data_IF_581166013550
#
_entry.id   IF_581166013550
#
_cell.length_a   1.000
_cell.length_b   1.000
_cell.length_c   1.000
_cell.angle_alpha   90.00
_cell.angle_beta   90.00
_cell.angle_gamma   90.00
#
_symmetry.space_group_name_H-M   'P 1'
#
loop_
_entity.id
_entity.type
_entity.pdbx_description
1 polymer ?
#
# COMPACT_ATOMS: atom_id res chain seq x y z
N UNK A 1 -12.24 69.09 32.88
CA UNK A 1 -13.64 67.97 33.06
C UNK A 1 -13.17 67.27 32.11
N UNK A 2 -13.48 65.79 32.36
CA UNK A 2 -13.73 64.71 31.86
C UNK A 2 -12.38 63.38 31.47
N UNK A 3 -12.10 62.90 32.69
CA UNK A 3 -11.10 61.59 32.59
C UNK A 3 -12.71 60.33 31.84
N UNK A 4 -11.40 59.79 30.95
CA UNK A 4 -12.43 58.08 30.44
C UNK A 4 -11.72 57.32 30.86
N UNK A 5 -12.00 56.31 31.56
CA UNK A 5 -11.56 55.24 32.15
C UNK A 5 -11.33 53.81 31.20
N UNK A 6 -10.30 53.17 31.58
CA UNK A 6 -10.06 52.10 30.55
C UNK A 6 -10.87 50.84 31.26
N UNK A 7 -11.43 50.37 30.03
CA UNK A 7 -12.07 49.03 30.51
C UNK A 7 -12.25 47.85 29.95
N UNK A 8 -10.85 47.07 30.94
CA UNK A 8 -10.28 45.89 30.45
C UNK A 8 -12.06 44.60 30.12
N UNK A 9 -12.02 44.10 29.08
CA UNK A 9 -13.28 43.53 29.24
C UNK A 9 -12.16 41.89 29.19
N UNK A 10 -12.60 41.38 30.08
CA UNK A 10 -11.79 39.91 30.09
C UNK A 10 -13.30 39.17 29.68
N UNK A 11 -12.52 38.54 28.13
CA UNK A 11 -12.99 37.65 27.40
C UNK A 11 -12.90 36.18 27.89
N UNK A 12 -13.62 35.56 29.67
CA UNK A 12 -14.04 34.14 29.32
C UNK A 12 -14.59 33.55 28.83
N UNK A 13 -14.60 32.69 27.73
CA UNK A 13 -15.23 31.64 27.27
C UNK A 13 -15.03 30.79 26.86
N UNK A 14 -15.33 29.65 27.30
CA UNK A 14 -14.91 28.45 27.62
C UNK A 14 -14.79 27.46 26.44
N UNK A 15 -13.52 26.85 26.65
CA UNK A 15 -13.48 25.46 25.35
C UNK A 15 -14.90 24.71 25.28
N UNK A 16 -15.92 24.50 24.13
CA UNK A 16 -16.09 23.52 23.86
C UNK A 16 -15.18 22.71 22.86
N UNK A 17 -14.92 21.75 23.39
CA UNK A 17 -14.30 20.23 22.63
C UNK A 17 -15.18 19.84 22.35
N UNK A 18 -16.12 19.96 21.38
CA UNK A 18 -16.84 19.54 20.78
C UNK A 18 -15.72 17.73 20.13
N UNK A 19 -15.65 17.14 21.15
CA UNK A 19 -14.97 14.94 20.80
C UNK A 19 -15.84 14.90 19.42
N UNK A 20 -15.46 15.27 18.32
CA UNK A 20 -16.64 14.66 17.11
C UNK A 20 -16.14 13.14 17.07
N UNK A 21 -17.32 12.10 17.93
CA UNK A 21 -17.00 10.98 18.24
C UNK A 21 -17.94 10.31 16.77
N UNK A 22 -17.23 10.17 16.06
CA UNK A 22 -18.36 9.67 14.82
C UNK A 22 -18.11 8.60 15.13
N UNK A 23 -18.62 7.64 15.76
CA UNK A 23 -18.52 6.27 15.64
C UNK A 23 -20.06 5.57 15.41
N UNK A 24 -20.65 6.19 14.34
CA UNK A 24 -21.76 5.26 14.29
C UNK A 24 -21.28 4.75 12.89
N UNK A 25 -21.28 3.16 13.07
CA UNK A 25 -20.43 2.15 12.47
C UNK A 25 -22.13 1.83 11.13
N UNK A 26 -21.88 1.99 9.98
CA UNK A 26 -22.54 1.79 8.93
C UNK A 26 -23.33 0.21 9.23
N UNK A 27 -24.73 0.30 8.86
CA UNK A 27 -25.32 -0.84 9.42
C UNK A 27 -25.24 -1.67 8.31
N UNK A 28 -24.70 -3.38 9.09
CA UNK A 28 -24.44 -4.68 7.89
C UNK A 28 -25.38 -5.57 7.44
N UNK A 29 -27.08 -4.69 7.89
CA UNK A 29 -28.38 -5.51 7.22
C UNK A 29 -28.04 -5.52 6.06
N UNK A 30 -28.48 -6.65 5.49
CA UNK A 30 -28.46 -7.15 4.42
C UNK A 30 -27.42 -6.86 3.09
N UNK A 31 -26.38 -6.57 3.77
CA UNK A 31 -24.99 -6.36 2.94
C UNK A 31 -24.40 -8.17 2.65
N UNK A 32 -23.67 -7.83 1.41
CA UNK A 32 -23.24 -8.94 1.08
C UNK A 32 -21.68 -8.64 0.92
N UNK A 33 -21.08 -9.44 0.60
CA UNK A 33 -19.28 -9.86 0.38
C UNK A 33 -18.89 -10.93 -0.55
N UNK A 34 -18.14 -11.24 -1.53
CA UNK A 34 -17.32 -11.65 -1.78
C UNK A 34 -16.78 -12.57 -0.74
N UNK A 35 -15.57 -12.04 -0.38
CA UNK A 35 -14.53 -12.36 0.39
C UNK A 35 -13.82 -11.06 1.38
N UNK A 36 -12.91 -11.80 2.31
CA UNK A 36 -12.30 -10.32 2.74
C UNK A 36 -10.85 -11.14 3.32
N UNK A 37 -9.84 -10.99 3.18
CA UNK A 37 -8.31 -11.28 3.91
C UNK A 37 -7.69 -10.19 4.46
N UNK A 38 -6.95 -10.27 5.49
CA UNK A 38 -5.85 -9.85 5.91
C UNK A 38 -4.44 -10.44 6.30
N UNK A 39 -3.18 -9.97 5.76
CA UNK A 39 -2.08 -10.68 5.92
C UNK A 39 -0.97 -9.65 6.48
N UNK A 40 -0.20 -10.22 7.17
CA UNK A 40 1.59 -9.79 6.96
C UNK A 40 1.75 -9.28 5.70
N UNK A 41 2.29 -8.60 5.35
CA UNK A 41 3.16 -8.02 4.06
C UNK A 41 4.63 -8.96 4.48
N UNK A 42 5.13 -8.85 5.31
CA UNK A 42 6.42 -9.42 5.09
C UNK A 42 6.55 -10.75 4.92
N UNK A 43 5.25 -11.43 5.10
CA UNK A 43 5.96 -12.86 5.36
C UNK A 43 4.42 -13.58 4.81
N UNK A 44 3.83 -12.76 4.08
CA UNK A 44 2.03 -13.50 3.46
C UNK A 44 1.29 -14.39 4.57
N UNK A 45 1.88 -14.03 5.74
CA UNK A 45 1.33 -15.13 7.03
C UNK A 45 -0.38 -14.21 6.76
N UNK A 46 -2.02 -15.10 6.72
CA UNK A 46 -2.52 -14.84 7.06
C UNK A 46 -3.06 -14.42 8.51
N UNK A 47 -3.77 -13.41 8.81
CA UNK A 47 -4.11 -12.99 10.21
C UNK A 47 -5.14 -12.92 10.39
N UNK A 48 -6.26 -12.48 9.45
CA UNK A 48 -7.84 -13.29 9.54
C UNK A 48 -8.30 -13.40 7.86
N UNK A 49 -9.51 -13.82 7.34
CA UNK A 49 -9.85 -14.08 6.40
C UNK A 49 -11.27 -14.56 6.57
N UNK A 50 -12.65 -13.96 5.50
CA UNK A 50 -13.65 -14.39 5.65
C UNK A 50 -13.95 -14.95 3.76
N UNK A 51 -14.41 -16.05 3.44
CA UNK A 51 -14.48 -16.60 2.17
C UNK A 51 -13.56 -16.24 1.24
N UNK A 52 -11.91 -16.29 1.81
CA UNK A 52 -10.84 -15.93 0.72
C UNK A 52 -10.95 -16.23 -0.47
N UNK A 53 -11.71 -17.46 -0.83
CA UNK A 53 -10.83 -18.03 -1.90
C UNK A 53 -12.51 -18.32 -2.73
N UNK A 54 -13.76 -17.34 -2.56
CA UNK A 54 -14.61 -17.13 -3.34
C UNK A 54 -14.46 -16.51 -4.49
N UNK A 55 -14.77 -16.93 -5.92
CA UNK A 55 -14.86 -16.06 -7.00
C UNK A 55 -15.57 -14.89 -7.15
N UNK A 56 -14.67 -14.05 -7.30
CA UNK A 56 -15.58 -12.31 -7.65
C UNK A 56 -15.02 -11.86 -8.50
N UNK A 57 -15.25 -10.61 -8.69
CA UNK A 57 -13.96 -9.75 -10.04
C UNK A 57 -13.87 -8.56 -9.17
N UNK A 58 -12.52 -8.15 -9.64
CA UNK A 58 -11.71 -7.16 -8.82
C UNK A 58 -11.89 -6.06 -9.06
N UNK A 59 -12.48 -5.43 -10.18
CA UNK A 59 -12.54 -4.17 -10.86
C UNK A 59 -11.42 -3.36 -11.20
N UNK A 60 -11.27 -2.38 -10.41
CA UNK A 60 -10.04 -1.69 -10.65
C UNK A 60 -9.00 -1.92 -9.86
N UNK A 61 -9.09 -2.83 -8.92
CA UNK A 61 -8.26 -3.56 -8.51
C UNK A 61 -7.28 -3.99 -9.49
N UNK A 62 -7.82 -4.81 -10.48
CA UNK A 62 -6.79 -5.74 -11.41
C UNK A 62 -5.29 -4.34 -11.84
N UNK A 63 -5.79 -3.13 -11.91
CA UNK A 63 -4.52 -2.13 -12.17
C UNK A 63 -3.57 -2.27 -11.31
N UNK A 64 -3.59 -2.72 -9.85
CA UNK A 64 -2.04 -3.13 -8.98
C UNK A 64 -1.25 -4.27 -10.00
N UNK A 65 -1.58 -5.02 -10.62
CA UNK A 65 -1.12 -6.21 -11.75
C UNK A 65 -0.29 -5.35 -12.83
N UNK A 66 -1.29 -4.66 -13.54
CA UNK A 66 -0.75 -3.45 -14.70
C UNK A 66 0.53 -3.04 -13.68
N UNK A 67 0.46 -2.10 -12.59
CA UNK A 67 1.22 -1.28 -12.14
C UNK A 67 2.42 -2.45 -11.60
N UNK A 68 2.60 -3.62 -10.89
CA UNK A 68 3.33 -4.28 -10.82
C UNK A 68 4.15 -4.70 -12.13
N UNK A 69 3.86 -4.82 -13.24
CA UNK A 69 4.42 -5.34 -14.24
C UNK A 69 5.49 -4.61 -14.79
N UNK A 70 4.45 -2.91 -14.84
CA UNK A 70 5.71 -2.00 -15.55
C UNK A 70 6.79 -1.41 -14.97
N UNK A 71 6.24 -1.62 -12.81
CA UNK A 71 7.40 -1.32 -11.97
C UNK A 71 8.56 -2.76 -12.14
N UNK A 72 8.16 -3.78 -12.18
CA UNK A 72 9.28 -4.99 -12.71
C UNK A 72 9.91 -4.79 -14.17
N UNK A 73 9.58 -4.01 -14.99
CA UNK A 73 10.08 -3.13 -16.06
C UNK A 73 11.03 -2.43 -16.47
N UNK A 74 10.60 -1.54 -15.20
CA UNK A 74 11.30 -0.01 -14.59
C UNK A 74 12.71 -1.18 -13.76
N UNK A 75 12.63 -1.92 -13.04
CA UNK A 75 13.68 -2.67 -11.86
C UNK A 75 14.44 -3.78 -12.98
N UNK A 76 13.94 -3.91 -13.90
CA UNK A 76 14.71 -5.21 -14.75
C UNK A 76 15.50 -3.95 -15.78
N UNK A 77 15.50 -2.62 -16.16
CA UNK A 77 16.14 -1.67 -16.61
C UNK A 77 15.55 -1.74 -18.34
N UNK A 78 14.30 -1.91 -18.49
CA UNK A 78 13.82 -1.83 -19.69
C UNK A 78 12.89 -1.00 -20.11
N UNK A 79 12.79 0.02 -19.14
CA UNK A 79 12.56 0.96 -19.21
C UNK A 79 12.71 2.15 -18.32
N UNK A 80 12.44 3.17 -17.82
CA UNK A 80 12.46 4.28 -17.13
C UNK A 80 11.48 4.69 -16.22
N UNK A 81 10.90 5.52 -15.51
CA UNK A 81 9.52 6.18 -15.25
C UNK A 81 10.02 7.80 -15.95
N UNK A 82 10.71 8.09 -16.16
CA UNK A 82 11.08 9.44 -17.10
C UNK A 82 10.71 9.23 -18.82
N UNK A 83 10.52 7.65 -19.09
CA UNK A 83 10.83 7.25 -20.13
C UNK A 83 8.79 7.59 -20.79
N UNK A 84 8.90 8.08 -22.11
CA UNK A 84 7.57 8.62 -22.93
C UNK A 84 6.94 7.56 -22.94
N UNK A 85 5.52 7.97 -23.06
CA UNK A 85 4.03 6.97 -23.65
C UNK A 85 3.33 7.63 -24.61
N UNK A 86 3.75 6.97 -25.85
CA UNK A 86 2.45 8.00 -26.47
C UNK A 86 1.22 7.36 -26.53
N UNK A 87 -0.13 7.67 -26.48
CA UNK A 87 -1.48 7.30 -26.43
C UNK A 87 -1.70 7.08 -27.62
N UNK A 88 -2.32 5.54 -27.93
CA UNK A 88 -2.89 5.25 -28.90
C UNK A 88 -4.72 5.69 -28.84
N UNK A 89 -5.14 5.49 -30.01
CA UNK A 89 -6.54 5.56 -30.58
C UNK A 89 -7.39 4.26 -29.51
N UNK A 90 -6.45 3.32 -29.16
CA UNK A 90 -6.89 2.18 -28.57
C UNK A 90 -7.28 2.88 -27.15
N UNK A 91 -6.30 3.52 -25.98
CA UNK A 91 -6.03 4.11 -24.97
C UNK A 91 -7.03 4.85 -24.72
N UNK A 92 -7.49 6.09 -25.81
CA UNK A 92 -7.60 7.00 -25.70
C UNK A 92 -9.57 6.99 -25.92
N UNK A 93 -9.81 5.76 -26.82
CA UNK A 93 -11.20 4.88 -27.19
C UNK A 93 -11.75 4.40 -25.67
N UNK A 94 -11.05 3.91 -24.98
CA UNK A 94 -11.59 3.02 -23.30
C UNK A 94 -12.68 3.85 -22.87
N UNK A 95 -13.70 3.04 -22.02
CA UNK A 95 -14.55 4.17 -21.35
C UNK A 95 -14.07 3.92 -20.02
N UNK A 96 -14.88 4.26 -18.75
CA UNK A 96 -15.02 4.30 -16.86
C UNK A 96 -14.07 5.58 -16.96
N UNK A 97 -13.26 5.17 -15.99
CA UNK A 97 -12.95 6.56 -15.05
C UNK A 97 -11.60 6.51 -16.10
N UNK A 98 -10.96 7.62 -16.41
CA UNK A 98 -10.40 8.43 -17.51
C UNK A 98 -9.83 9.78 -16.54
N UNK A 99 -8.24 9.53 -17.60
CA UNK A 99 -7.70 11.45 -17.12
C UNK A 99 -7.79 12.12 -18.95
N UNK A 100 -8.73 11.36 -19.42
CA UNK A 100 -9.03 11.84 -21.23
C UNK A 100 -7.63 12.18 -22.07
N UNK A 101 -6.93 11.13 -21.67
CA UNK A 101 -5.80 11.26 -22.73
C UNK A 101 -6.11 11.40 -24.25
N UNK A 102 -5.25 11.47 -24.88
CA UNK A 102 -5.59 12.14 -26.47
C UNK A 102 -4.83 11.47 -27.19
N UNK A 103 -5.19 10.98 -28.44
CA UNK A 103 -4.03 9.98 -29.32
C UNK A 103 -2.66 10.89 -29.62
N UNK A 104 -2.09 10.50 -29.98
CA UNK A 104 -0.55 11.77 -30.33
C UNK A 104 0.59 11.98 -28.89
N UNK A 105 -1.35 12.54 -28.46
CA UNK A 105 0.00 12.53 -26.51
C UNK A 105 0.92 11.80 -26.36
N UNK A 106 2.01 12.36 -25.54
CA UNK A 106 3.30 11.66 -24.98
C UNK A 106 3.25 12.01 -23.22
N UNK A 107 3.30 11.02 -22.34
CA UNK A 107 3.66 11.41 -21.08
C UNK A 107 4.49 10.19 -20.75
N UNK A 108 5.22 10.82 -19.14
CA UNK A 108 6.50 10.60 -18.44
C UNK A 108 5.48 8.93 -17.91
N UNK A 109 6.02 7.64 -17.42
CA UNK A 109 4.96 6.47 -17.46
C UNK A 109 4.81 6.63 -15.62
N UNK A 110 6.04 7.61 -15.38
CA UNK A 110 5.14 7.70 -13.69
C UNK A 110 3.98 8.85 -13.68
N UNK A 111 3.50 9.84 -14.71
CA UNK A 111 2.31 10.48 -14.66
C UNK A 111 1.11 9.53 -14.96
N UNK A 112 1.71 8.37 -15.99
CA UNK A 112 0.37 7.20 -16.05
C UNK A 112 0.04 6.59 -15.29
N UNK A 113 1.28 6.39 -13.93
CA UNK A 113 1.31 5.70 -12.77
C UNK A 113 0.38 6.53 -11.57
N UNK A 114 0.77 7.71 -12.11
CA UNK A 114 -0.13 8.46 -10.87
C UNK A 114 -2.07 8.51 -11.50
N UNK A 115 -2.15 8.70 -12.74
CA UNK A 115 -3.16 8.73 -13.18
C UNK A 115 -4.01 7.49 -13.13
N UNK A 116 -3.18 5.85 -12.89
CA UNK A 116 -3.82 4.87 -13.00
C UNK A 116 -4.03 4.57 -11.47
N UNK A 117 -3.35 4.87 -10.40
CA UNK A 117 -3.68 4.89 -9.04
C UNK A 117 -4.28 5.77 -8.81
N UNK A 118 -4.31 7.49 -8.77
CA UNK A 118 -5.22 7.86 -8.21
C UNK A 118 -6.80 7.92 -8.60
N UNK A 119 -6.59 8.56 -10.03
CA UNK A 119 -8.14 9.19 -10.46
C UNK A 119 -8.67 7.33 -11.19
N UNK A 120 -7.69 6.01 -10.89
CA UNK A 120 -8.27 5.02 -11.60
C UNK A 120 -8.57 5.02 -12.95
N UNK A 121 -7.65 5.37 -13.51
CA UNK A 121 -7.69 6.14 -15.53
C UNK A 121 -7.35 4.74 -16.09
N UNK A 122 -8.35 4.54 -17.04
CA UNK A 122 -8.52 3.16 -17.97
C UNK A 122 -7.55 3.31 -19.10
N UNK A 123 -7.79 4.55 -19.22
CA UNK A 123 -6.85 4.87 -21.05
C UNK A 123 -5.16 4.99 -20.57
N UNK A 124 -5.26 5.65 -19.25
CA UNK A 124 -3.70 4.94 -18.60
C UNK A 124 -3.31 3.45 -18.47
N UNK A 125 -3.84 3.00 -17.96
CA UNK A 125 -3.77 1.34 -17.88
C UNK A 125 -3.57 1.10 -19.53
N UNK A 126 -4.87 1.34 -20.36
CA UNK A 126 -4.42 0.59 -21.98
C UNK A 126 -3.29 1.27 -21.99
N UNK A 127 -3.11 2.59 -22.22
CA UNK A 127 -1.60 3.31 -22.70
C UNK A 127 0.08 2.57 -22.40
N UNK A 128 -0.19 2.06 -21.32
CA UNK A 128 0.95 1.57 -20.23
C UNK A 128 1.26 0.24 -21.02
N UNK A 129 -0.18 -0.67 -21.31
CA UNK A 129 -0.51 -2.20 -21.50
C UNK A 129 0.08 -1.84 -23.09
N UNK A 130 -0.10 -1.41 -24.37
CA UNK A 130 0.34 -1.07 -25.66
C UNK A 130 1.93 -0.47 -25.45
N UNK A 131 2.13 -0.05 -24.89
CA UNK A 131 3.51 0.30 -24.85
C UNK A 131 4.46 -0.72 -24.02
N UNK A 132 4.06 -1.46 -23.48
CA UNK A 132 4.75 -2.73 -22.75
C UNK A 132 4.39 -4.20 -23.81
N UNK A 133 3.72 -4.22 -24.21
CA UNK A 133 3.46 -5.36 -24.76
C UNK A 133 2.99 -5.31 -26.38
N UNK A 134 3.24 -4.43 -26.95
CA UNK A 134 2.77 -3.65 -28.10
C UNK A 134 1.00 -3.45 -28.52
N UNK A 135 0.48 -4.95 -27.89
CA UNK A 135 -1.26 -4.91 -27.88
C UNK A 135 -1.89 -4.94 -26.41
N UNK A 136 -3.13 -4.62 -26.65
CA UNK A 136 -3.18 -5.52 -24.71
C UNK A 136 -3.40 -6.90 -24.54
N UNK A 137 -3.41 -8.18 -25.76
CA UNK A 137 -3.99 -9.36 -25.20
C UNK A 137 -2.67 -9.49 -25.39
N UNK A 138 -1.38 -8.98 -25.73
CA UNK A 138 -0.28 -9.58 -25.48
C UNK A 138 0.40 -9.38 -24.02
N UNK A 139 -0.02 -8.00 -23.54
CA UNK A 139 -0.12 -7.63 -22.38
C UNK A 139 -0.98 -8.30 -21.28
N UNK A 140 -2.18 -8.83 -21.62
CA UNK A 140 -3.20 -9.51 -20.48
C UNK A 140 -2.07 -11.36 -20.28
N UNK A 141 -1.98 -11.47 -21.24
CA UNK A 141 -1.00 -12.63 -21.55
C UNK A 141 0.06 -12.68 -20.76
N UNK A 142 0.48 -11.42 -19.99
CA UNK A 142 1.73 -11.33 -19.09
C UNK A 142 1.44 -10.92 -18.05
N UNK A 143 -0.22 -10.44 -17.59
CA UNK A 143 -0.52 -10.22 -16.72
C UNK A 143 -1.01 -12.13 -15.75
N UNK A 144 -1.77 -12.70 -17.06
CA UNK A 144 -2.05 -13.89 -16.70
C UNK A 144 -0.51 -15.03 -16.21
N UNK A 145 0.52 -14.71 -17.00
CA UNK A 145 1.51 -15.67 -16.74
C UNK A 145 2.00 -15.23 -15.52
N UNK A 146 1.95 -14.00 -14.73
CA UNK A 146 2.52 -13.24 -13.35
C UNK A 146 1.36 -13.74 -12.48
N UNK A 147 0.21 -13.88 -12.63
CA UNK A 147 -0.54 -14.21 -11.57
C UNK A 147 -0.28 -15.95 -11.52
N UNK A 148 -0.04 -16.50 -12.05
CA UNK A 148 0.38 -18.03 -11.94
C UNK A 148 1.67 -18.33 -11.85
N UNK A 149 3.20 -17.48 -11.29
CA UNK A 149 3.96 -17.02 -11.31
C UNK A 149 3.86 -16.85 -9.44
N UNK A 150 3.00 -16.10 -9.27
CA UNK A 150 2.54 -15.44 -7.94
C UNK A 150 2.02 -16.42 -6.81
N UNK A 151 1.07 -17.58 -7.76
CA UNK A 151 0.17 -18.62 -7.27
C UNK A 151 -1.36 -18.60 -7.29
N UNK A 152 -1.58 -17.06 -7.67
CA UNK A 152 -3.06 -16.67 -8.26
C UNK A 152 -3.80 -17.77 -8.39
N UNK A 153 -4.18 -18.98 -8.42
CA UNK A 153 -4.40 -20.09 -9.40
C UNK A 153 -6.32 -19.98 -9.78
N UNK A 154 -6.40 -19.14 -9.12
CA UNK A 154 -8.38 -18.38 -9.23
C UNK A 154 -8.14 -17.06 -9.92
N UNK A 155 -7.39 -16.97 -10.49
CA UNK A 155 -7.24 -15.43 -11.16
C UNK A 155 -7.08 -15.60 -12.73
N UNK A 156 -8.15 -14.75 -13.45
CA UNK A 156 -7.88 -14.33 -14.94
C UNK A 156 -8.21 -13.20 -15.15
N UNK A 157 -7.28 -12.32 -15.92
CA UNK A 157 -7.32 -11.25 -16.30
C UNK A 157 -7.61 -11.25 -17.54
N UNK A 158 -8.94 -10.29 -18.40
CA UNK A 158 -9.06 -10.09 -19.34
C UNK A 158 -8.86 -8.90 -19.79
N UNK A 159 -8.17 -7.76 -19.07
CA UNK A 159 -8.26 -6.78 -19.34
C UNK A 159 -6.99 -5.71 -18.44
N UNK A 160 -6.36 -5.06 -18.38
CA UNK A 160 -5.48 -4.55 -18.13
C UNK A 160 -5.88 -3.43 -16.83
N UNK A 161 -7.29 -3.21 -17.21
CA UNK A 161 -7.81 -2.21 -16.14
C UNK A 161 -9.06 -2.61 -15.17
N UNK A 162 -9.56 -4.11 -15.48
CA UNK A 162 -10.68 -4.34 -14.42
C UNK A 162 -12.25 -3.91 -14.71
N UNK A 163 -12.33 -3.68 -16.11
CA UNK A 163 -13.32 -2.69 -16.77
C UNK A 163 -14.55 -4.08 -16.82
N UNK A 164 -15.37 -4.13 -16.42
CA UNK A 164 -16.91 -5.00 -16.47
C UNK A 164 -17.65 -4.31 -17.49
N UNK A 165 -17.34 -3.14 -18.58
CA UNK A 165 -18.26 -2.86 -19.68
C UNK A 165 -18.37 -3.59 -20.27
N UNK A 166 -19.27 -4.54 -21.63
CA UNK A 166 -19.34 -5.56 -22.35
C UNK A 166 -19.65 -6.82 -22.49
N UNK A 167 -20.50 -7.29 -23.30
CA UNK A 167 -20.62 -8.96 -23.12
C UNK A 167 -19.68 -9.77 -23.49
N UNK A 168 -18.36 -9.65 -23.15
CA UNK A 168 -16.86 -10.62 -23.09
C UNK A 168 -16.77 -10.78 -21.64
N UNK A 169 -16.62 -11.73 -22.19
CA UNK A 169 -15.98 -12.26 -19.98
C UNK A 169 -14.97 -11.36 -19.90
N UNK A 170 -15.00 -11.02 -17.84
CA UNK A 170 -14.23 -10.52 -17.34
C UNK A 170 -13.31 -10.52 -16.50
N UNK A 171 -12.36 -9.95 -15.73
CA UNK A 171 -11.23 -10.34 -14.91
C UNK A 171 -12.00 -11.15 -13.62
N UNK A 172 -12.11 -11.75 -13.19
CA UNK A 172 -11.85 -13.27 -11.93
C UNK A 172 -10.77 -13.09 -11.14
N UNK A 173 -11.26 -13.32 -9.90
CA UNK A 173 -10.39 -13.23 -8.71
C UNK A 173 -10.88 -13.92 -7.45
N UNK A 174 -9.83 -14.12 -6.42
CA UNK A 174 -10.16 -14.14 -5.12
C UNK A 174 -9.37 -13.42 -4.28
N UNK A 175 -9.95 -13.13 -2.71
CA UNK A 175 -9.67 -12.04 -1.95
C UNK A 175 -8.33 -12.51 -1.83
N UNK A 176 -7.57 -13.81 -1.54
CA UNK A 176 -6.41 -14.74 -1.14
C UNK A 176 -5.25 -14.52 -2.36
N UNK A 177 -5.99 -14.34 -3.61
CA UNK A 177 -5.00 -14.35 -4.78
C UNK A 177 -4.61 -12.41 -4.70
N UNK A 178 -5.81 -11.62 -4.82
CA UNK A 178 -4.89 -10.21 -4.45
C UNK A 178 -4.20 -9.98 -3.42
N UNK A 179 -4.27 -10.53 -1.87
CA UNK A 179 -3.67 -10.57 -1.64
C UNK A 179 -1.95 -11.03 -1.80
N UNK A 180 -2.05 -11.93 -2.85
CA UNK A 180 -0.55 -12.51 -2.84
C UNK A 180 0.13 -11.39 -3.90
N UNK A 181 -0.97 -10.44 -4.73
CA UNK A 181 -0.60 -9.57 -5.62
C UNK A 181 0.17 -8.71 -4.20
N UNK A 182 -1.10 -7.90 -3.92
CA UNK A 182 -0.29 -7.03 -2.84
C UNK A 182 1.12 -7.23 -1.82
N UNK A 183 1.11 -8.56 -1.42
CA UNK A 183 2.01 -8.96 -1.08
C UNK A 183 3.30 -8.64 -1.63
N UNK A 184 3.52 -8.88 -3.11
CA UNK A 184 4.63 -8.19 -4.02
C UNK A 184 4.51 -7.38 -4.45
N UNK A 185 3.52 -6.30 -4.31
CA UNK A 185 3.28 -4.97 -4.88
C UNK A 185 4.31 -4.24 -3.60
N UNK A 186 3.72 -5.03 -2.53
CA UNK A 186 4.51 -4.04 -1.85
C UNK A 186 5.96 -4.23 -1.25
N UNK A 187 6.50 -5.00 -1.70
CA UNK A 187 8.11 -5.59 -2.04
C UNK A 187 8.63 -4.25 -2.34
N UNK A 188 7.78 -3.55 -3.20
CA UNK A 188 8.71 -2.39 -3.61
C UNK A 188 8.51 -0.78 -3.31
N UNK A 189 9.10 -0.19 -2.73
CA UNK A 189 8.54 1.12 -2.48
C UNK A 189 7.88 2.00 -3.31
N UNK A 190 9.08 2.00 -4.10
CA UNK A 190 8.13 2.84 -5.74
C UNK A 190 6.66 2.75 -6.02
N UNK A 191 6.20 1.75 -5.63
CA UNK A 191 4.68 1.24 -5.68
C UNK A 191 3.84 1.96 -4.44
N UNK A 192 4.64 1.88 -3.48
CA UNK A 192 3.82 2.58 -2.25
C UNK A 192 4.14 4.18 -2.61
N UNK A 193 4.79 4.94 -2.91
CA UNK A 193 5.11 5.94 -3.75
C UNK A 193 3.69 6.44 -4.24
N UNK A 194 3.30 5.55 -5.19
CA UNK A 194 2.32 6.02 -6.37
C UNK A 194 1.09 5.76 -5.52
N UNK A 195 0.83 5.10 -4.78
CA UNK A 195 0.03 4.07 -3.82
C UNK A 195 -0.75 5.13 -2.88
N UNK A 196 0.05 5.75 -2.39
CA UNK A 196 0.02 6.51 -1.15
C UNK A 196 -0.03 8.07 -1.30
N UNK A 197 -0.10 8.43 -2.56
CA UNK A 197 0.00 9.58 -2.87
C UNK A 197 -1.41 10.22 -3.11
N UNK A 198 -1.98 11.15 -1.73
CA UNK A 198 -3.33 11.36 -1.54
C UNK A 198 -4.01 12.35 -3.17
N UNK A 199 -2.99 12.91 -3.43
CA UNK A 199 -3.55 14.18 -4.15
C UNK A 199 -2.29 14.68 -5.10
N UNK A 200 -2.34 14.63 -6.89
CA UNK A 200 -1.53 14.64 -7.60
C UNK A 200 -1.96 15.48 -8.75
N UNK A 201 -1.39 16.39 -9.36
CA UNK A 201 -1.74 17.29 -10.38
C UNK A 201 -1.08 16.61 -11.92
N UNK A 202 -1.94 16.21 -12.65
CA UNK A 202 -1.04 15.15 -14.11
C UNK A 202 -1.19 16.37 -14.80
N UNK A 203 0.13 16.29 -14.93
CA UNK A 203 0.79 17.73 -15.50
C UNK A 203 0.80 17.13 -17.72
N UNK A 204 -0.36 18.15 -17.67
CA UNK A 204 -0.37 18.32 -19.08
C UNK A 204 -0.25 19.45 -19.43
N UNK A 205 0.21 20.16 -20.83
CA UNK A 205 0.72 21.33 -21.71
C UNK A 205 -0.34 22.57 -21.36
N UNK A 206 -1.46 22.30 -21.46
CA UNK A 206 -2.87 23.78 -21.36
C UNK A 206 -3.10 23.62 -20.05
N UNK A 207 -3.70 22.24 -19.04
CA UNK A 207 -4.22 23.01 -17.78
C UNK A 207 -4.05 21.38 -17.26
N UNK A 208 -3.46 21.80 -16.13
CA UNK A 208 -3.26 20.22 -15.13
C UNK A 208 -4.32 19.69 -15.01
N UNK A 209 -4.62 18.44 -14.89
CA UNK A 209 -6.14 17.64 -14.02
C UNK A 209 -5.56 17.16 -13.04
N UNK A 210 -6.77 18.21 -11.85
CA UNK A 210 -6.07 17.77 -10.58
C UNK A 210 -6.78 15.78 -10.03
N UNK A 211 -6.01 15.14 -9.32
CA UNK A 211 -5.87 13.78 -9.06
C UNK A 211 -6.55 13.63 -7.73
N UNK A 212 -7.75 13.06 -7.48
CA UNK A 212 -7.39 12.73 -5.75
C UNK A 212 -7.75 11.09 -5.65
N UNK A 213 -7.02 10.55 -4.82
CA UNK A 213 -7.08 8.79 -4.64
C UNK A 213 -8.20 8.42 -4.09
N UNK A 214 -9.47 7.67 -4.74
CA UNK A 214 -10.18 7.23 -4.46
C UNK A 214 -9.83 6.48 -2.98
N UNK A 215 -8.94 6.17 -2.32
CA UNK A 215 -8.64 5.30 -0.66
C UNK A 215 -8.92 6.46 0.31
N UNK A 216 -9.88 6.27 0.78
CA UNK A 216 -10.60 7.82 1.77
C UNK A 216 -9.44 7.14 3.04
N UNK A 217 -9.11 5.72 3.08
CA UNK A 217 -8.16 5.34 4.52
C UNK A 217 -6.99 6.22 4.50
N UNK A 218 -6.67 6.78 3.26
CA UNK A 218 -5.28 7.37 3.51
C UNK A 218 -5.03 8.45 4.23
N UNK A 219 -6.06 9.38 4.55
CA UNK A 219 -6.43 10.62 5.36
C UNK A 219 -6.62 10.31 6.73
N UNK A 220 -7.40 8.81 6.90
CA UNK A 220 -8.49 8.91 8.02
C UNK A 220 -7.78 7.27 8.99
N UNK A 221 -6.88 6.62 8.37
CA UNK A 221 -5.99 5.62 8.96
C UNK A 221 -5.24 5.70 9.10
N UNK A 222 -4.16 5.80 10.54
CA UNK A 222 -2.81 6.08 10.78
C UNK A 222 -1.54 5.10 10.15
N UNK A 223 -0.96 5.08 9.28
CA UNK A 223 0.06 4.84 8.02
C UNK A 223 -0.38 3.77 7.29
N UNK A 224 -1.41 3.96 6.87
CA UNK A 224 -2.35 4.23 5.69
C UNK A 224 -1.62 4.42 4.23
N UNK A 225 -1.06 3.89 3.71
CA UNK A 225 0.44 3.71 2.44
C UNK A 225 -0.20 3.71 0.96
N UNK A 226 -1.78 3.12 1.03
CA UNK A 226 -2.13 3.17 -0.35
C UNK A 226 -2.82 1.74 -0.59
N UNK A 227 -2.01 0.73 -1.98
CA UNK A 227 -2.73 0.26 -2.55
C UNK A 227 -3.82 0.88 -3.67
N UNK A 228 -5.34 0.48 -4.22
CA UNK A 228 -6.35 0.63 -4.78
C UNK A 228 -7.52 -0.17 -4.23
N UNK A 229 -8.66 0.63 -4.63
CA UNK A 229 -10.15 0.31 -4.45
C UNK A 229 -10.66 0.33 -6.20
N UNK A 230 -11.54 -0.37 -6.51
CA UNK A 230 -12.41 -0.69 -7.16
C UNK A 230 -13.51 -0.88 -7.55
N UNK A 231 -14.32 -0.35 -8.24
CA UNK A 231 -16.17 -0.58 -8.24
C UNK A 231 -16.76 -0.78 -9.65
N UNK A 232 -17.32 -1.70 -9.96
CA UNK A 232 -17.95 -1.99 -11.28
C UNK A 232 -19.39 -2.36 -10.91
N UNK A 233 -20.56 -2.44 -11.13
CA UNK A 233 -21.76 -2.94 -11.30
C UNK A 233 -21.70 -4.60 -10.86
N UNK A 234 -20.78 -5.41 -11.46
CA UNK A 234 -20.21 -6.51 -11.75
C UNK A 234 -19.49 -6.64 -10.07
N UNK A 235 -18.49 -5.91 -10.31
CA UNK A 235 -17.38 -6.23 -8.87
C UNK A 235 -17.82 -6.05 -7.97
N UNK A 236 -19.33 -5.01 -7.64
CA UNK A 236 -19.48 -4.08 -6.31
C UNK A 236 -18.10 -3.87 -5.77
N UNK A 237 -18.66 -3.23 -4.43
CA UNK A 237 -17.20 -2.36 -3.66
C UNK A 237 -15.78 -3.06 -3.32
N UNK A 238 -15.22 -3.15 -4.21
CA UNK A 238 -13.90 -3.77 -3.55
C UNK A 238 -12.25 -2.90 -3.65
N UNK A 239 -11.60 -3.38 -2.59
CA UNK A 239 -10.47 -2.74 -2.43
C UNK A 239 -9.34 -3.18 -2.00
N UNK A 240 -7.83 -3.37 -2.10
CA UNK A 240 -6.99 -3.59 -1.46
C UNK A 240 -6.14 -2.65 -0.68
N UNK A 241 -5.59 -2.45 0.70
CA UNK A 241 -5.02 -1.30 1.24
C UNK A 241 -4.04 -2.17 2.45
N UNK A 242 -3.11 -1.23 2.75
CA UNK A 242 -1.89 -1.53 3.54
C UNK A 242 -2.17 0.13 4.59
N UNK A 243 -0.91 -0.75 5.67
CA UNK A 243 -0.77 -0.34 6.44
C UNK A 243 0.19 -0.43 7.59
N UNK A 244 0.79 0.46 8.13
CA UNK A 244 2.54 0.16 9.00
C UNK A 244 2.39 0.74 10.65
N UNK A 245 2.69 0.43 11.04
CA UNK A 245 3.24 0.64 12.63
C UNK A 245 4.34 -0.28 13.09
N UNK A 246 5.35 0.80 12.97
CA UNK A 246 6.72 0.70 12.76
C UNK A 246 7.10 -0.28 12.42
N UNK A 247 7.88 -1.47 12.71
CA UNK A 247 8.17 -2.83 11.50
C UNK A 247 6.98 -3.40 10.83
N UNK A 248 5.90 -3.29 11.77
CA UNK A 248 4.47 -4.17 11.02
C UNK A 248 4.13 -3.51 9.62
N UNK A 249 3.59 -4.33 8.95
CA UNK A 249 3.02 -4.44 7.73
C UNK A 249 1.86 -5.27 7.50
N UNK A 250 0.51 -4.56 7.32
CA UNK A 250 -0.62 -5.53 7.15
C UNK A 250 -1.24 -5.17 5.42
N UNK A 251 -1.61 -5.89 4.97
CA UNK A 251 -2.25 -5.93 3.86
C UNK A 251 -3.78 -6.26 4.15
N UNK A 252 -5.06 -5.37 3.69
CA UNK A 252 -6.20 -5.68 4.10
C UNK A 252 -6.68 -5.95 2.20
N UNK A 253 -7.37 -6.55 2.08
CA UNK A 253 -8.46 -7.06 0.93
C UNK A 253 -9.92 -7.35 1.30
N UNK A 254 -10.69 -6.90 0.53
CA UNK A 254 -12.14 -6.71 0.48
C UNK A 254 -12.57 -6.49 -0.86
N UNK A 255 -13.60 -7.83 -1.05
CA UNK A 255 -13.82 -8.14 -2.78
C UNK A 255 -15.39 -7.72 -2.47
N UNK A 256 -15.95 -7.58 -3.45
CA UNK A 256 -17.37 -7.67 -3.75
C UNK A 256 -18.02 -7.16 -2.57
N UNK A 257 -18.14 -6.05 -2.00
CA UNK A 257 -18.89 -5.50 -0.83
C UNK A 257 -20.37 -5.31 -1.75
N UNK A 258 -21.46 -5.42 -1.39
CA UNK A 258 -22.67 -5.00 -2.01
C UNK A 258 -23.40 -4.59 -0.81
N UNK A 259 -24.73 -3.38 -0.99
CA UNK A 259 -25.70 -2.84 -0.03
C UNK A 259 -26.71 -2.86 -0.45
N UNK A 260 -27.57 -3.00 0.28
CA UNK A 260 -28.60 -2.54 -0.69
C UNK A 260 -29.12 -1.01 -0.41
N UNK A 261 -28.71 -0.26 0.18
CA UNK A 261 -29.08 1.09 0.38
C UNK A 261 -27.77 1.64 -0.65
N UNK A 262 -26.97 0.91 -1.72
CA UNK A 262 -26.63 1.37 -3.02
C UNK A 262 -24.95 1.70 -3.07
N UNK A 263 -24.80 1.81 -4.24
CA UNK A 263 -22.66 1.78 -4.55
C UNK A 263 -22.05 2.77 -3.28
N UNK A 264 -22.87 4.16 -3.01
CA UNK A 264 -21.53 5.05 -1.93
C UNK A 264 -21.92 4.26 -0.81
N UNK A 265 -22.72 3.67 0.02
CA UNK A 265 -23.14 2.75 1.45
C UNK A 265 -22.46 1.81 1.25
N UNK A 266 -22.69 0.68 -0.05
CA UNK A 266 -21.14 -0.16 -0.12
C UNK A 266 -19.86 0.25 0.05
N UNK A 267 -19.46 1.12 -0.76
CA UNK A 267 -17.97 1.71 -0.73
C UNK A 267 -17.43 1.98 0.65
N UNK A 268 -18.63 2.78 1.39
CA UNK A 268 -18.31 3.24 3.09
C UNK A 268 -17.71 1.82 3.79
N UNK A 269 -18.84 0.87 3.71
CA UNK A 269 -19.09 -0.48 4.59
C UNK A 269 -17.74 -1.18 3.92
N UNK A 270 -17.39 -1.42 2.78
CA UNK A 270 -15.95 -1.64 2.31
C UNK A 270 -14.80 -0.78 3.13
N UNK A 271 -14.73 0.31 3.13
CA UNK A 271 -13.59 0.95 4.14
C UNK A 271 -14.01 1.02 5.16
N UNK A 272 -15.07 0.99 5.93
CA UNK A 272 -14.85 0.77 7.64
C UNK A 272 -14.80 -0.79 7.27
N UNK A 273 -14.75 -1.94 6.33
CA UNK A 273 -14.04 -2.99 7.20
C UNK A 273 -12.61 -3.56 6.87
N UNK A 274 -12.16 -2.93 5.85
CA UNK A 274 -10.76 -2.64 5.53
C UNK A 274 -9.81 -1.95 6.57
N UNK A 275 -10.35 -1.48 7.19
CA UNK A 275 -9.76 -0.42 8.20
C UNK A 275 -10.08 -0.98 10.02
N UNK A 276 -11.38 -1.83 9.74
CA UNK A 276 -11.11 -2.70 10.61
C UNK A 276 -10.01 -4.42 10.48
N UNK A 277 -9.88 -4.59 9.62
CA UNK A 277 -9.02 -5.24 9.02
C UNK A 277 -7.40 -5.42 9.38
N UNK A 278 -7.35 -3.89 8.96
CA UNK A 278 -5.95 -3.39 9.37
C UNK A 278 -5.84 -3.26 10.68
N UNK A 279 -6.53 -2.78 11.09
CA UNK A 279 -6.41 -2.26 13.07
C UNK A 279 -6.30 -3.76 13.33
N UNK A 280 -6.70 -4.50 13.16
CA UNK A 280 -6.71 -5.90 13.82
C UNK A 280 -5.94 -6.78 13.25
N UNK A 281 -5.26 -6.73 12.28
CA UNK A 281 -4.09 -7.36 11.91
C UNK A 281 -2.83 -6.72 12.65
N UNK A 282 -2.35 -5.13 12.57
CA UNK A 282 -1.36 -4.61 13.27
C UNK A 282 -1.11 -5.38 14.67
N UNK A 283 -2.40 -4.93 15.73
CA UNK A 283 -2.99 -5.76 16.73
C UNK A 283 -2.08 -7.05 17.52
N UNK A 284 -2.10 -7.89 15.94
CA UNK A 284 -2.12 -9.39 16.22
C UNK A 284 -0.57 -9.44 15.71
N UNK A 285 -0.04 -8.83 14.56
CA UNK A 285 1.49 -8.57 14.55
C UNK A 285 1.99 -8.09 15.56
N UNK A 286 1.81 -7.33 16.74
CA UNK A 286 2.25 -6.53 17.69
C UNK A 286 2.29 -7.53 18.88
N UNK A 287 0.95 -8.86 18.93
CA UNK A 287 1.34 -9.40 20.24
C UNK A 287 2.03 -10.92 19.90
N UNK A 288 2.28 -11.21 18.60
CA UNK A 288 3.13 -12.01 18.06
C UNK A 288 4.75 -11.33 18.21
N UNK A 289 5.07 -10.14 17.59
CA UNK A 289 6.34 -9.61 18.48
C UNK A 289 6.45 -9.47 19.59
N UNK A 290 5.42 -9.42 20.74
CA UNK A 290 5.82 -9.73 22.22
C UNK A 290 5.93 -10.59 22.44
N UNK A 291 5.31 -11.57 22.01
CA UNK A 291 5.61 -13.14 22.49
C UNK A 291 6.60 -13.57 22.20
N UNK A 292 7.14 -13.25 21.07
CA UNK A 292 8.53 -13.34 20.59
C UNK A 292 9.94 -12.72 21.08
N UNK A 293 9.28 -11.40 21.36
CA UNK A 293 10.55 -10.74 22.41
C UNK A 293 10.86 -11.73 23.87
N UNK A 294 9.63 -12.32 24.67
CA UNK A 294 9.94 -12.43 25.70
C UNK A 294 10.05 -14.25 25.56
N UNK A 295 10.15 -14.47 24.58
CA UNK A 295 10.40 -15.88 24.20
C UNK A 295 12.16 -16.23 24.25
N UNK A 296 12.66 -14.54 23.21
CA UNK A 296 13.98 -14.42 23.22
C UNK A 296 14.62 -14.06 24.18
N UNK A 297 14.49 -14.54 25.04
CA UNK A 297 15.14 -14.17 26.90
C UNK A 297 16.85 -14.13 26.29
N UNK A 298 17.14 -13.09 26.88
CA UNK A 298 19.22 -12.91 27.27
C UNK A 298 20.01 -14.38 27.57
N UNK A 299 20.74 -15.01 26.65
CA UNK A 299 21.76 -16.04 27.70
C UNK A 299 22.10 -15.23 28.71
N UNK A 300 22.38 -15.94 29.71
CA UNK A 300 22.68 -15.50 30.62
C UNK A 300 24.20 -14.89 30.44
N UNK A 301 24.52 -13.68 30.79
CA UNK A 301 25.95 -12.70 30.96
C UNK A 301 26.62 -13.65 31.50
N UNK A 302 27.63 -14.78 31.01
CA UNK A 302 28.92 -15.19 31.18
C UNK A 302 29.18 -13.80 32.55
N UNK A 303 29.61 -14.12 33.43
CA UNK A 303 29.92 -12.97 34.32
C UNK A 303 31.38 -13.74 33.71
N UNK A 304 31.98 -13.22 33.66
CA UNK A 304 33.63 -13.10 32.89
C UNK A 304 34.14 -13.14 34.61
N UNK A 305 34.82 -14.28 34.89
CA UNK A 305 35.07 -14.61 35.86
C UNK A 305 36.77 -14.03 35.67
N UNK A 306 36.70 -12.21 36.35
CA UNK A 306 38.05 -11.80 36.86
C UNK A 306 39.14 -12.90 37.00
N UNK A 307 40.12 -13.21 35.82
CA UNK A 307 40.93 -13.83 35.79
C UNK A 307 42.27 -12.80 36.69
N UNK A 308 42.69 -12.77 37.48
CA UNK A 308 43.57 -11.61 38.32
C UNK A 308 44.66 -11.39 37.26
N UNK A 309 45.18 -10.26 37.02
CA UNK A 309 46.74 -10.47 36.32
C UNK A 309 47.18 -11.11 36.89
N UNK A 310 48.43 -11.85 36.66
CA UNK A 310 50.04 -12.05 36.98
C UNK A 310 50.37 -10.96 37.44
N UNK A 311 50.63 -10.80 38.82
CA UNK A 311 51.38 -9.80 39.23
C UNK A 311 52.37 -9.27 38.44
N UNK A 312 52.84 -8.15 38.33
CA UNK A 312 53.83 -7.39 37.78
C UNK A 312 55.11 -7.11 38.11
N UNK A 313 56.13 -8.17 37.51
CA UNK A 313 57.44 -8.22 38.32
C UNK A 313 57.81 -6.75 38.87
N UNK A 314 58.83 -6.55 39.87
CA UNK A 314 59.56 -5.44 40.13
C UNK A 314 60.27 -5.09 38.99
N UNK A 315 60.52 -3.86 38.34
CA UNK A 315 61.51 -3.17 37.34
C UNK A 315 62.47 -3.46 38.55
N UNK A 316 63.50 -3.51 37.71
CA UNK A 316 65.09 -3.58 38.69
C UNK A 316 65.37 -2.24 39.17
N UNK A 317 65.90 -2.51 40.57
CA UNK A 317 65.94 -0.95 41.29
C UNK A 317 67.34 -0.32 41.18
N UNK A 318 67.78 0.50 41.05
CA UNK A 318 68.99 1.43 40.45
C UNK A 318 70.15 1.06 40.82
N UNK A 319 70.46 0.19 42.02
CA UNK A 319 71.49 -1.08 42.68
C UNK A 319 71.63 -2.19 41.51
N UNK A 320 70.78 -3.03 40.87
CA UNK A 320 70.86 -3.82 39.88
C UNK A 320 71.73 -3.56 38.67
N UNK A 321 72.10 -2.23 38.51
CA UNK A 321 72.80 -1.27 37.15
C UNK A 321 74.17 -0.91 37.62
N UNK A 322 74.59 -1.22 39.31
CA UNK A 322 76.00 -1.01 39.91
C UNK A 322 76.32 -1.98 40.18
N UNK A 323 75.60 -3.29 39.97
CA UNK A 323 76.85 -4.69 40.23
C UNK A 323 77.71 -5.03 39.05
N UNK A 324 77.32 -4.63 37.72
CA UNK A 324 77.78 -4.90 36.25
C UNK A 324 78.95 -3.92 36.21
N UNK A 325 79.43 -3.00 37.07
CA UNK A 325 80.72 -2.01 36.64
C UNK A 325 81.80 -2.18 37.01
N UNK A 326 81.73 -3.58 37.81
CA UNK A 326 83.23 -3.83 38.40
C UNK A 326 83.39 -5.55 38.03
N UNK A 327 82.64 -6.36 37.47
CA UNK A 327 83.00 -7.48 36.47
C UNK A 327 84.03 -7.10 35.44
N UNK A 328 85.47 -7.32 35.71
CA UNK A 328 86.52 -7.89 34.70
C UNK A 328 86.25 -7.91 33.52
#
# INVERSE_FOLDING_TARGET
MRSVRRLACAFLLGLSALGWSATGGYSRVGMTLDGSICVDAATGEVLSQDRPDSLGHPASVTKLMTMLLVLEDVQAGKTTLSNRVTVTKAAAGVGGSQVWLAPGESFPISELLYALMLQSANDAAVALAVDRAETVPAFVARMNRRAAELGMSRTRFVTPNGLTTGAGPHDTTTARDLAKLCVEVCKRPEALRFTGTQQHDFARFLKPVAMVNHNHLLPTFPGCDGLKTGWTVAGKASMATTATDGPRRVIAVVLGCDSPQGAKAAQRLRDQLAGELMKDGLGKLATKELAKSKLAKPAPMAVASLKMAPAMKPEPGFWDWVGDLFSF
#
